data_IF_519092220337
#
_entry.id   IF_519092220337
#
_cell.length_a   1.000
_cell.length_b   1.000
_cell.length_c   1.000
_cell.angle_alpha   90.00
_cell.angle_beta   90.00
_cell.angle_gamma   90.00
#
_symmetry.space_group_name_H-M   'P 1'
#
loop_
_entity.id
_entity.type
_entity.pdbx_description
1 polymer ?
#
# COMPACT_ATOMS: atom_id res chain seq x y z
N UNK A 1 11.97 -7.84 -23.25
CA UNK A 1 11.79 -8.06 -22.30
C UNK A 1 12.11 -7.21 -21.24
N UNK A 2 10.88 -6.94 -20.20
CA UNK A 2 10.74 -6.09 -19.12
C UNK A 2 11.51 -6.25 -18.42
N UNK A 3 12.16 -4.75 -17.73
CA UNK A 3 13.37 -4.97 -17.08
C UNK A 3 12.46 -5.27 -15.91
N UNK A 4 13.40 -5.40 -14.45
CA UNK A 4 12.52 -6.15 -13.12
C UNK A 4 11.76 -4.79 -13.12
N UNK A 5 10.52 -4.80 -12.19
CA UNK A 5 10.33 -3.59 -11.72
C UNK A 5 11.45 -3.06 -10.47
N UNK A 6 11.64 -1.87 -10.30
CA UNK A 6 12.71 -1.23 -9.70
C UNK A 6 11.88 -0.40 -8.42
N UNK A 7 11.07 0.21 -9.07
CA UNK A 7 9.89 1.19 -8.07
C UNK A 7 8.34 0.88 -8.09
N UNK A 8 8.39 0.50 -6.71
CA UNK A 8 7.03 -0.12 -6.46
C UNK A 8 6.22 0.88 -5.75
N UNK A 9 4.55 1.41 -5.70
CA UNK A 9 3.88 1.81 -4.97
C UNK A 9 2.89 0.65 -4.49
N UNK A 10 3.00 0.22 -3.22
CA UNK A 10 1.99 -0.39 -2.69
C UNK A 10 0.49 0.65 -1.84
N UNK A 11 -0.28 0.74 -2.66
CA UNK A 11 -2.09 1.15 -2.08
C UNK A 11 -2.66 0.40 -1.48
N UNK A 12 -3.92 0.63 -0.89
CA UNK A 12 -5.22 0.19 -0.11
C UNK A 12 -5.60 0.26 0.83
N UNK A 13 -6.85 -0.05 1.48
CA UNK A 13 -7.12 0.52 2.59
C UNK A 13 -6.89 0.01 3.85
N UNK A 14 -7.11 0.35 4.84
CA UNK A 14 -6.43 -0.03 5.84
C UNK A 14 -6.94 -1.67 6.67
N UNK A 15 -6.07 -2.22 6.71
CA UNK A 15 -6.30 -3.66 6.77
C UNK A 15 -5.95 -4.45 6.47
N UNK A 16 -5.31 -4.09 4.86
CA UNK A 16 -5.27 -4.53 3.27
C UNK A 16 -3.93 -5.40 3.35
N UNK A 17 -3.09 -5.11 4.04
CA UNK A 17 -1.48 -5.90 4.18
C UNK A 17 -0.80 -5.46 3.12
N UNK A 18 -0.93 -3.53 3.10
CA UNK A 18 0.71 -3.23 2.66
C UNK A 18 1.53 -2.91 3.17
N UNK A 19 1.83 -2.60 4.27
CA UNK A 19 2.99 -2.80 5.40
C UNK A 19 3.88 -4.13 4.84
N UNK A 20 3.00 -5.42 4.82
CA UNK A 20 3.53 -6.74 5.13
C UNK A 20 3.79 -6.68 3.50
N UNK A 21 3.58 -6.39 2.64
CA UNK A 21 3.85 -6.58 1.23
C UNK A 21 4.81 -5.68 1.02
N UNK A 22 5.04 -4.49 1.23
CA UNK A 22 6.07 -3.77 0.64
C UNK A 22 7.51 -3.84 1.93
N UNK A 23 6.72 -4.68 2.78
CA UNK A 23 8.51 -5.55 3.63
C UNK A 23 8.67 -6.24 2.86
N UNK A 24 7.75 -7.30 2.96
CA UNK A 24 8.12 -8.46 1.30
C UNK A 24 9.10 -7.96 0.15
N UNK A 25 8.34 -6.87 -0.14
CA UNK A 25 9.07 -6.13 -1.69
C UNK A 25 10.38 -5.57 -1.31
N UNK A 26 10.81 -5.07 -0.03
CA UNK A 26 11.94 -4.38 0.05
C UNK A 26 13.37 -5.27 0.31
N UNK A 27 12.69 -6.58 0.94
CA UNK A 27 13.53 -7.31 1.04
C UNK A 27 13.96 -8.22 -0.09
N UNK A 28 12.69 -8.65 -1.14
CA UNK A 28 13.21 -9.08 -2.34
C UNK A 28 14.30 -7.80 -3.36
N UNK A 29 13.84 -6.94 -3.11
CA UNK A 29 14.48 -5.92 -4.16
C UNK A 29 15.61 -4.88 -3.27
N UNK A 30 15.91 -5.66 -2.38
CA UNK A 30 17.21 -4.61 -1.41
C UNK A 30 17.34 -3.55 -1.15
N UNK A 31 16.07 -3.03 -1.32
CA UNK A 31 16.06 -1.74 -1.25
C UNK A 31 15.40 -0.87 -0.24
N UNK A 32 14.94 0.85 0.15
CA UNK A 32 14.52 1.32 0.86
C UNK A 32 12.86 0.86 0.89
N UNK A 33 12.07 0.88 2.10
CA UNK A 33 10.40 0.89 2.34
C UNK A 33 10.03 2.23 2.93
N UNK A 34 9.33 3.39 2.27
CA UNK A 34 9.23 4.36 2.34
C UNK A 34 7.26 4.59 3.07
N UNK A 35 6.94 4.58 4.05
CA UNK A 35 5.58 4.37 4.64
C UNK A 35 5.18 6.42 4.58
N UNK A 36 4.18 6.53 3.55
CA UNK A 36 3.81 7.71 3.54
C UNK A 36 3.23 8.74 4.47
N UNK A 37 2.49 8.00 5.18
CA UNK A 37 1.99 8.15 6.61
C UNK A 37 3.05 8.75 7.16
N UNK A 38 4.40 8.82 7.57
CA UNK A 38 5.48 9.27 8.20
C UNK A 38 6.36 10.25 7.72
N UNK A 39 6.56 10.04 6.36
CA UNK A 39 7.63 10.57 5.01
C UNK A 39 6.80 11.96 3.98
N UNK A 40 7.23 13.19 4.77
CA UNK A 40 6.85 14.37 3.94
C UNK A 40 7.44 14.60 2.40
N UNK A 41 8.85 14.35 2.39
CA UNK A 41 8.88 14.28 1.09
C UNK A 41 9.24 13.49 -0.05
N UNK A 42 7.80 13.30 -0.94
CA UNK A 42 7.70 12.39 -1.72
C UNK A 42 8.65 12.46 -2.92
N UNK A 43 8.40 13.88 -3.17
CA UNK A 43 9.08 14.62 -4.35
C UNK A 43 10.74 14.02 -4.24
N UNK A 44 11.47 13.78 -3.12
CA UNK A 44 12.36 13.22 -3.24
C UNK A 44 12.99 12.02 -3.48
N UNK A 45 12.08 11.32 -2.63
CA UNK A 45 11.55 9.57 -3.11
C UNK A 45 11.30 9.31 -4.57
N UNK A 46 10.12 9.79 -5.40
CA UNK A 46 10.64 9.60 -6.62
C UNK A 46 11.59 9.74 -7.78
N UNK A 47 12.91 10.37 -7.23
CA UNK A 47 14.06 10.71 -7.60
C UNK A 47 14.91 9.53 -7.35
N UNK A 48 14.52 8.39 -6.68
CA UNK A 48 15.78 7.51 -6.68
C UNK A 48 15.44 6.55 -7.20
N UNK A 49 16.86 5.51 -7.67
CA UNK A 49 16.74 4.70 -8.73
C UNK A 49 15.86 3.24 -8.25
N UNK A 50 15.64 3.42 -6.71
CA UNK A 50 14.64 1.53 -6.60
C UNK A 50 14.55 2.49 -5.11
N UNK A 51 13.15 2.04 -5.11
CA UNK A 51 12.33 2.27 -3.63
C UNK A 51 11.14 1.36 -3.97
N UNK A 52 10.55 0.91 -2.52
CA UNK A 52 9.20 0.62 -2.26
C UNK A 52 8.56 1.34 -1.73
N UNK A 53 7.46 2.23 -1.69
CA UNK A 53 6.39 2.92 -1.42
C UNK A 53 5.10 2.39 -0.62
N UNK A 54 4.41 2.80 0.60
CA UNK A 54 3.28 2.32 0.89
C UNK A 54 2.62 3.16 1.18
N UNK A 55 0.98 3.02 1.65
CA UNK A 55 -0.23 4.12 1.85
C UNK A 55 -1.25 4.20 1.60
N UNK A 56 -2.00 4.91 1.97
CA UNK A 56 -3.57 5.07 1.91
C UNK A 56 -3.44 6.22 1.01
N UNK A 57 -2.67 7.08 1.24
CA UNK A 57 -2.91 8.83 1.18
C UNK A 57 -2.66 8.85 -0.62
N UNK A 58 -3.11 10.08 -0.71
CA UNK A 58 -3.82 10.32 -2.27
C UNK A 58 -3.28 11.75 -2.83
N UNK A 59 -3.05 12.57 -1.57
CA UNK A 59 -2.43 13.59 -1.44
C UNK A 59 -1.01 14.15 -1.98
N UNK A 60 -0.79 14.25 -2.90
CA UNK A 60 0.77 14.67 -3.16
C UNK A 60 1.57 13.72 -4.46
N UNK A 61 0.58 12.37 -3.87
CA UNK A 61 1.36 11.24 -4.52
C UNK A 61 1.91 11.39 -6.01
N UNK A 62 1.60 12.47 -6.76
CA UNK A 62 1.43 12.15 -8.10
C UNK A 62 3.09 12.14 -8.96
N UNK A 63 3.99 12.51 -8.10
CA UNK A 63 5.33 12.39 -8.33
C UNK A 63 5.59 10.62 -8.54
N UNK A 64 5.38 10.37 -7.70
CA UNK A 64 5.45 8.66 -7.01
C UNK A 64 4.79 7.71 -8.24
N UNK A 65 3.86 7.88 -8.29
CA UNK A 65 2.96 7.59 -9.66
C UNK A 65 3.14 7.49 -10.72
N UNK A 66 3.74 8.58 -10.95
CA UNK A 66 4.67 8.92 -12.51
C UNK A 66 5.16 7.97 -13.04
N UNK A 67 6.78 8.01 -11.68
CA UNK A 67 7.97 7.51 -11.78
C UNK A 67 7.68 5.87 -11.43
N UNK A 68 6.58 5.56 -10.65
CA UNK A 68 6.10 4.09 -10.45
C UNK A 68 6.17 3.62 -11.79
N UNK A 69 7.41 1.78 -11.78
CA UNK A 69 7.07 1.17 -12.64
C UNK A 69 6.15 0.20 -12.65
N UNK A 70 5.59 -0.39 -11.10
CA UNK A 70 4.23 -1.07 -11.00
C UNK A 70 3.57 -0.25 -9.78
N UNK A 71 2.29 -0.40 -9.49
CA UNK A 71 1.31 -0.01 -8.57
C UNK A 71 0.88 -0.93 -8.05
N UNK A 72 0.46 -1.26 -6.97
CA UNK A 72 0.01 -2.62 -6.51
C UNK A 72 -0.82 -2.17 -5.71
N UNK A 73 -2.08 -2.23 -6.11
CA UNK A 73 -3.30 -2.19 -5.48
C UNK A 73 -4.14 -3.37 -5.01
N UNK A 74 -4.24 -3.00 -3.19
CA UNK A 74 -4.93 -4.10 -2.51
C UNK A 74 -6.30 -3.89 -2.68
N UNK A 75 -6.78 -4.04 -3.13
CA UNK A 75 -8.34 -4.25 -3.35
C UNK A 75 -9.16 -5.36 -2.50
N UNK A 76 -9.04 -5.46 -1.18
CA UNK A 76 -9.74 -6.73 -0.56
C UNK A 76 -10.62 -6.15 -0.08
N UNK A 77 -11.82 -7.34 0.44
CA UNK A 77 -13.29 -6.87 0.84
C UNK A 77 -13.05 -6.72 2.28
N UNK A 78 -14.07 -5.81 2.23
CA UNK A 78 -13.43 -5.21 4.03
C UNK A 78 -13.95 -6.40 5.32
N UNK A 79 -14.62 -7.09 5.00
CA UNK A 79 -14.26 -8.29 6.07
C UNK A 79 -13.03 -8.54 6.19
N UNK A 80 -12.14 -9.40 5.26
CA UNK A 80 -10.97 -9.60 5.58
C UNK A 80 -10.26 -8.24 6.08
N UNK A 81 -9.95 -6.80 5.54
CA UNK A 81 -9.73 -6.40 6.01
C UNK A 81 -9.86 -5.84 7.89
N UNK A 82 -10.72 -6.13 8.12
CA UNK A 82 -12.06 -5.73 9.73
C UNK A 82 -11.26 -6.89 10.44
N UNK A 83 -11.32 -8.46 9.82
CA UNK A 83 -10.44 -9.78 10.72
C UNK A 83 -9.49 -8.69 11.00
N UNK A 84 -8.56 -8.65 9.87
CA UNK A 84 -7.27 -8.53 10.12
C UNK A 84 -6.68 -7.22 10.99
N UNK A 85 -7.47 -6.24 11.19
CA UNK A 85 -7.52 -5.01 12.00
C UNK A 85 -8.03 -6.10 13.41
N UNK A 86 -8.90 -6.87 13.73
CA UNK A 86 -9.02 -7.51 14.68
C UNK A 86 -8.22 -8.09 15.25
N UNK A 87 -7.53 -9.15 14.65
CA UNK A 87 -6.70 -10.06 14.97
C UNK A 87 -5.42 -9.61 15.36
N UNK A 88 -4.69 -8.64 14.47
CA UNK A 88 -3.19 -7.94 14.56
C UNK A 88 -3.65 -7.17 16.13
N UNK A 89 -4.99 -6.31 16.66
CA UNK A 89 -5.10 -5.79 17.87
C UNK A 89 -5.27 -6.68 18.95
N UNK A 90 -5.34 -7.56 19.00
CA UNK A 90 -5.63 -9.27 19.88
C UNK A 90 -4.11 -9.85 20.00
N UNK A 91 -3.29 -9.71 18.72
CA UNK A 91 -2.24 -10.21 18.97
C UNK A 91 -1.14 -9.39 19.54
N UNK A 92 -1.56 -7.75 19.06
CA UNK A 92 -0.52 -6.78 19.87
C UNK A 92 -0.69 -6.34 21.20
N UNK A 93 -2.22 -6.85 21.64
CA UNK A 93 -2.50 -6.44 23.62
C UNK A 93 -1.50 -7.47 23.88
N UNK A 94 -1.64 -8.71 23.72
CA UNK A 94 -1.33 -10.12 23.97
C UNK A 94 0.26 -9.79 24.18
N UNK A 95 0.95 -9.51 23.71
CA UNK A 95 2.54 -8.91 23.60
C UNK A 95 2.54 -7.40 24.51
N UNK A 96 1.89 -6.86 25.00
CA UNK A 96 2.11 -5.60 25.34
C UNK A 96 2.50 -4.52 24.56
N UNK A 97 2.34 -4.82 23.25
CA UNK A 97 3.01 -3.85 22.59
C UNK A 97 2.05 -2.89 22.07
N UNK A 98 0.61 -3.27 22.09
CA UNK A 98 -0.63 -2.55 21.57
C UNK A 98 -0.54 -0.64 22.27
N UNK A 99 -0.22 0.53 21.25
CA UNK A 99 -0.21 1.30 21.64
C UNK A 99 -2.15 1.76 21.90
N UNK A 100 -2.52 1.21 20.98
CA UNK A 100 -3.92 1.93 21.14
C UNK A 100 -5.18 0.49 21.86
N UNK A 101 -4.77 0.51 23.07
CA UNK A 101 -5.35 -0.56 24.54
C UNK A 101 -6.70 -0.15 24.41
N UNK A 102 -7.65 -1.26 24.09
CA UNK A 102 -8.94 -0.78 24.62
C UNK A 102 -10.05 -1.05 23.47
N UNK A 103 -11.35 -1.91 23.53
CA UNK A 103 -12.03 -2.09 22.79
C UNK A 103 -13.08 -1.28 21.93
N UNK A 104 -13.43 -0.13 22.70
CA UNK A 104 -13.55 1.00 22.35
C UNK A 104 -12.38 1.94 20.89
N UNK A 105 -11.48 1.56 21.32
CA UNK A 105 -10.55 2.22 20.16
C UNK A 105 -10.51 1.42 19.20
N UNK A 106 -10.40 0.26 19.42
CA UNK A 106 -10.50 -0.90 18.32
C UNK A 106 -12.23 -0.93 17.31
N UNK A 107 -13.04 -0.63 17.69
CA UNK A 107 -14.38 -0.38 17.10
C UNK A 107 -14.24 0.94 16.21
N UNK A 108 -14.10 2.20 17.05
CA UNK A 108 -13.45 3.32 16.52
C UNK A 108 -13.02 2.85 15.28
N UNK A 109 -11.69 2.79 15.23
CA UNK A 109 -10.88 2.15 14.31
C UNK A 109 -11.52 1.41 13.58
N UNK A 110 -12.55 0.14 13.54
CA UNK A 110 -12.56 -0.52 12.84
C UNK A 110 -14.02 -0.06 11.52
N UNK A 111 -14.49 1.25 12.69
CA UNK A 111 -15.73 1.74 12.29
C UNK A 111 -15.14 2.59 10.84
N UNK A 112 -14.09 3.19 11.25
CA UNK A 112 -13.28 4.48 10.38
C UNK A 112 -12.60 3.67 9.32
N UNK A 113 -11.98 2.58 9.25
CA UNK A 113 -11.65 1.71 8.23
C UNK A 113 -12.52 1.44 7.40
N UNK A 114 -14.13 1.44 8.02
CA UNK A 114 -15.15 0.88 7.04
C UNK A 114 -15.48 1.94 5.93
N UNK A 115 -15.19 3.21 6.51
CA UNK A 115 -15.75 4.50 5.76
C UNK A 115 -14.71 4.52 4.08
N UNK A 116 -13.26 3.97 4.10
CA UNK A 116 -13.02 3.74 3.07
C UNK A 116 -13.42 2.76 2.08
N UNK A 117 -13.72 1.74 2.42
CA UNK A 117 -14.54 0.47 1.62
C UNK A 117 -15.69 0.35 0.86
N UNK A 118 -16.54 1.97 1.53
CA UNK A 118 -18.02 1.88 1.09
C UNK A 118 -18.27 3.51 0.48
N UNK A 119 -17.49 4.56 1.20
CA UNK A 119 -17.83 5.79 1.01
C UNK A 119 -17.66 6.03 -0.88
N UNK A 120 -18.36 6.56 -1.18
CA UNK A 120 -18.73 6.74 -2.32
C UNK A 120 -17.51 8.26 -3.04
N UNK A 121 -16.78 8.35 -4.03
CA UNK A 121 -15.83 8.82 -4.54
C UNK A 121 -16.78 10.69 -4.45
N UNK A 122 -15.72 11.22 -3.40
CA UNK A 122 -15.81 12.54 -3.21
C UNK A 122 -15.18 13.52 -3.89
N UNK A 123 -14.85 14.78 -3.52
CA UNK A 123 -13.62 15.27 -4.11
C UNK A 123 -12.08 15.08 -3.41
N UNK A 124 -11.80 15.30 -4.21
CA UNK A 124 -9.61 15.22 -4.31
C UNK A 124 -9.39 15.55 -2.71
N UNK A 125 -8.42 15.05 -2.09
CA UNK A 125 -8.03 15.72 -0.90
C UNK A 125 -7.53 16.72 -1.03
N UNK A 126 -7.56 17.93 0.32
CA UNK A 126 -7.30 19.15 0.34
C UNK A 126 -6.06 19.23 0.98
N UNK A 127 -5.42 18.20 1.46
CA UNK A 127 -3.93 18.06 1.78
C UNK A 127 -4.03 16.96 2.59
N UNK A 128 -2.44 16.91 2.94
CA UNK A 128 -1.90 15.85 3.79
C UNK A 128 -2.98 14.71 4.88
N UNK A 129 -3.46 15.93 5.85
CA UNK A 129 -4.60 15.48 6.79
C UNK A 129 -5.86 15.06 6.66
N UNK A 130 -6.44 15.13 5.49
CA UNK A 130 -7.72 15.53 4.67
C UNK A 130 -8.43 13.32 4.61
N UNK A 131 -8.41 12.80 5.57
CA UNK A 131 -9.20 11.53 5.77
C UNK A 131 -9.87 11.19 5.33
N UNK A 132 -11.09 12.36 5.36
CA UNK A 132 -12.29 12.40 4.62
C UNK A 132 -12.58 11.95 3.24
N UNK A 133 -11.47 12.01 2.54
CA UNK A 133 -11.17 12.38 1.40
C UNK A 133 -10.52 10.98 0.83
N UNK A 134 -10.55 9.81 1.68
CA UNK A 134 -9.77 8.91 1.55
C UNK A 134 -10.89 7.43 1.61
N UNK A 135 -10.97 7.37 0.26
CA UNK A 135 -11.95 6.21 -0.16
C UNK A 135 -11.28 5.20 -1.19
N UNK A 136 -11.87 4.24 -0.87
CA UNK A 136 -11.95 3.07 -2.69
C UNK A 136 -11.68 3.87 -3.86
N UNK A 137 -13.24 4.50 -3.76
CA UNK A 137 -13.66 5.31 -5.21
C UNK A 137 -12.53 6.15 -5.82
N UNK A 138 -12.31 6.93 -4.75
CA UNK A 138 -11.38 8.11 -4.55
C UNK A 138 -9.81 7.40 -5.14
N UNK A 139 -9.18 6.08 -4.56
CA UNK A 139 -8.62 5.88 -5.49
C UNK A 139 -8.32 5.53 -6.53
N UNK A 140 -9.81 4.99 -6.67
CA UNK A 140 -9.54 4.37 -8.07
C UNK A 140 -9.80 5.71 -9.57
N UNK A 141 -10.32 6.78 -8.85
CA UNK A 141 -9.70 7.73 -9.50
C UNK A 141 -8.66 8.10 -9.70
N UNK A 142 -7.98 8.36 -8.84
CA UNK A 142 -6.27 9.11 -8.66
C UNK A 142 -5.62 7.86 -9.69
N UNK A 143 -6.05 6.37 -9.87
CA UNK A 143 -5.08 5.29 -10.40
C UNK A 143 -5.71 5.12 -11.68
N UNK A 144 -6.49 6.30 -12.09
CA UNK A 144 -7.07 5.78 -13.11
C UNK A 144 -6.21 6.17 -14.61
N UNK A 145 -5.07 7.76 -14.62
CA UNK A 145 -4.60 7.53 -15.62
C UNK A 145 -3.04 6.89 -15.66
N UNK A 146 -2.96 6.11 -14.93
CA UNK A 146 -2.11 5.08 -14.28
C UNK A 146 -2.44 3.64 -14.68
N UNK A 147 -3.76 2.94 -15.08
CA UNK A 147 -4.20 1.89 -15.59
C UNK A 147 -3.17 0.92 -15.89
N UNK A 148 -2.07 1.41 -16.63
CA UNK A 148 -1.23 0.41 -17.24
C UNK A 148 -0.15 -0.46 -16.70
N UNK A 149 0.10 0.74 -15.36
CA UNK A 149 0.95 0.53 -14.20
C UNK A 149 0.35 -0.39 -13.65
N UNK A 150 -1.02 -0.51 -13.28
CA UNK A 150 -1.85 -0.76 -11.91
C UNK A 150 -2.21 -2.61 -11.79
N UNK A 151 -1.21 -2.75 -10.83
CA UNK A 151 -1.96 -4.30 -10.90
C UNK A 151 -2.90 -4.57 -9.59
N UNK A 152 -4.28 -4.80 -9.53
CA UNK A 152 -5.32 -4.68 -8.99
C UNK A 152 -5.13 -6.07 -8.13
N UNK A 153 -4.76 -6.44 -6.72
CA UNK A 153 -5.09 -7.88 -6.11
C UNK A 153 -6.63 -7.67 -5.21
N UNK A 154 -7.37 -8.28 -5.52
CA UNK A 154 -8.75 -8.55 -4.74
C UNK A 154 -8.75 -9.79 -3.81
N UNK A 155 -7.84 -10.92 -3.61
CA UNK A 155 -7.69 -12.08 -2.97
C UNK A 155 -6.01 -12.06 -2.70
N UNK A 156 -6.17 -13.31 -1.11
CA UNK A 156 -4.70 -12.94 -0.59
C UNK A 156 -3.76 -14.30 -1.70
N UNK A 157 -4.73 -15.13 -2.47
CA UNK A 157 -4.06 -15.63 -3.36
C UNK A 157 -3.21 -15.34 -4.31
N UNK A 158 -3.73 -14.09 -4.75
CA UNK A 158 -3.32 -13.52 -5.90
C UNK A 158 -2.11 -12.64 -6.05
N UNK A 159 -2.23 -12.00 -4.37
CA UNK A 159 -1.12 -11.21 -3.79
C UNK A 159 0.03 -12.21 -3.29
N UNK A 160 -0.04 -13.59 -3.11
CA UNK A 160 1.37 -14.61 -2.69
C UNK A 160 1.61 -14.93 -4.28
N UNK A 161 0.29 -15.23 -4.94
CA UNK A 161 1.25 -15.43 -6.68
C UNK A 161 1.77 -14.12 -7.22
N UNK A 162 1.67 -13.54 -7.56
CA UNK A 162 2.36 -11.93 -7.44
C UNK A 162 3.29 -11.77 -6.76
N UNK A 163 3.67 -12.06 -5.70
CA UNK A 163 4.92 -11.90 -5.00
C UNK A 163 6.29 -12.98 -5.81
N UNK A 164 5.53 -14.17 -5.49
CA UNK A 164 6.29 -15.04 -5.95
C UNK A 164 6.96 -14.96 -7.55
N UNK A 165 5.86 -14.60 -8.44
CA UNK A 165 6.13 -13.95 -9.77
C UNK A 165 7.41 -12.69 -9.67
N UNK A 166 7.25 -12.04 -9.01
CA UNK A 166 7.49 -10.81 -8.95
C UNK A 166 9.42 -11.00 -8.28
N UNK A 167 9.41 -11.87 -7.47
CA UNK A 167 10.82 -12.25 -6.93
C UNK A 167 11.48 -13.08 -7.79
N UNK A 168 11.06 -14.05 -8.35
CA UNK A 168 11.40 -14.58 -9.53
C UNK A 168 11.87 -14.05 -10.38
N UNK A 169 11.17 -13.04 -10.97
CA UNK A 169 11.49 -12.20 -11.88
C UNK A 169 13.09 -10.92 -11.50
N UNK A 170 13.59 -10.89 -10.56
CA UNK A 170 14.58 -10.06 -9.59
C UNK A 170 15.17 -10.79 -9.92
N UNK A 171 15.22 -12.14 -9.48
CA UNK A 171 16.44 -13.09 -9.41
C UNK A 171 16.97 -13.55 -10.77
N UNK A 172 16.43 -13.62 -12.21
CA UNK A 172 16.97 -13.96 -13.06
C UNK A 172 17.68 -12.83 -14.08
N UNK A 173 17.43 -11.56 -13.21
CA UNK A 173 17.99 -10.64 -13.86
C UNK A 173 19.91 -11.31 -13.94
N UNK A 174 20.13 -10.77 -15.02
CA UNK A 174 21.97 -11.86 -15.08
C UNK A 174 22.72 -10.72 -14.18
N UNK A 175 23.39 -11.00 -13.29
CA UNK A 175 24.57 -9.85 -12.63
C UNK A 175 25.17 -9.42 -14.01
N UNK A 176 25.27 -8.25 -13.55
CA UNK A 176 26.28 -7.30 -14.44
C UNK A 176 27.58 -7.47 -13.99
N UNK A 177 28.73 -8.15 -14.81
CA UNK A 177 29.69 -8.68 -14.19
C UNK A 177 30.68 -7.32 -13.54
N UNK A 178 31.16 -7.32 -12.63
CA UNK A 178 32.38 -6.39 -12.54
C UNK A 178 33.24 -5.71 -13.16
#
# INVERSE_FOLDING_TARGET
MDSPARRVHVIGGPGSGKTWLAAKLGAALQCPIYELDMWPDIATIALEPIWVTEGVFLWGIAPLLERADVIVMLDLPYRVAARRIVTRHIWLSTLGRNRHRGLRLLARFAWGARRYYWAECGRPPDGPTDWDALSRAQTNVVLGPFGDKVVRLHRRRQVVHWLRASAAATVTAPGTPR
#
